data_IF_494850367496
#
_entry.id   IF_494850367496
#
_cell.length_a   1.000
_cell.length_b   1.000
_cell.length_c   1.000
_cell.angle_alpha   90.00
_cell.angle_beta   90.00
_cell.angle_gamma   90.00
#
_symmetry.space_group_name_H-M   'P 1'
#
loop_
_entity.id
_entity.type
_entity.pdbx_description
1 polymer ?
#
# COMPACT_ATOMS: atom_id res chain seq x y z
N UNK A 1 -21.74 -34.96 12.13
CA UNK A 1 -21.91 -33.69 12.78
C UNK A 1 -20.88 -33.02 13.26
N UNK A 2 -19.56 -32.81 12.54
CA UNK A 2 -18.21 -32.40 12.84
C UNK A 2 -18.03 -31.48 11.73
N UNK A 3 -17.90 -31.14 10.84
CA UNK A 3 -18.05 -30.49 9.55
C UNK A 3 -18.21 -28.75 9.85
N UNK A 4 -19.53 -28.78 10.13
CA UNK A 4 -20.37 -26.74 10.54
C UNK A 4 -19.52 -26.27 11.34
N UNK A 5 -19.59 -26.73 12.68
CA UNK A 5 -19.17 -26.36 13.78
C UNK A 5 -17.64 -26.03 13.25
N UNK A 6 -16.03 -26.86 12.98
CA UNK A 6 -15.21 -26.58 12.53
C UNK A 6 -15.09 -25.51 11.26
N UNK A 7 -15.96 -25.22 10.59
CA UNK A 7 -16.28 -24.14 9.74
C UNK A 7 -16.21 -23.09 10.04
N UNK A 8 -17.50 -23.09 11.05
CA UNK A 8 -17.67 -21.65 11.87
C UNK A 8 -16.92 -21.82 12.90
N UNK A 9 -15.97 -22.42 13.48
CA UNK A 9 -14.66 -21.94 14.27
C UNK A 9 -13.54 -21.08 13.47
N UNK A 10 -13.42 -21.88 12.01
CA UNK A 10 -12.53 -21.24 11.40
C UNK A 10 -12.78 -20.22 10.69
N UNK A 11 -14.07 -20.09 10.13
CA UNK A 11 -14.46 -18.29 10.20
C UNK A 11 -14.15 -17.46 11.04
N UNK A 12 -14.59 -17.99 12.68
CA UNK A 12 -14.64 -17.41 13.63
C UNK A 12 -13.23 -17.39 13.70
N UNK A 13 -12.42 -17.31 14.00
CA UNK A 13 -10.91 -17.62 14.07
C UNK A 13 -10.53 -16.18 12.56
N UNK A 14 -10.77 -16.78 11.57
CA UNK A 14 -10.32 -15.60 10.54
C UNK A 14 -10.99 -14.17 10.88
N UNK A 15 -12.14 -13.85 11.50
CA UNK A 15 -12.86 -12.64 12.37
C UNK A 15 -11.98 -12.06 13.17
N UNK A 16 -11.77 -12.99 14.15
CA UNK A 16 -10.87 -12.58 15.48
C UNK A 16 -9.33 -12.53 15.16
N UNK A 17 -8.72 -12.98 14.30
CA UNK A 17 -7.40 -12.65 13.99
C UNK A 17 -7.16 -10.97 12.83
N UNK A 18 -8.78 -11.02 12.43
CA UNK A 18 -8.50 -9.46 12.07
C UNK A 18 -8.38 -8.61 12.29
N UNK A 19 -9.11 -8.67 14.16
CA UNK A 19 -9.11 -7.74 15.43
C UNK A 19 -8.32 -7.06 15.58
N UNK A 20 -6.77 -8.29 16.00
CA UNK A 20 -5.58 -8.21 16.55
C UNK A 20 -4.91 -6.77 16.55
N UNK A 21 -4.96 -6.20 15.23
CA UNK A 21 -4.34 -4.70 14.94
C UNK A 21 -4.77 -3.66 14.56
N UNK A 22 -4.42 -2.55 14.03
CA UNK A 22 -5.08 -1.48 13.07
C UNK A 22 -5.11 -2.08 11.94
N UNK A 23 -6.22 -1.90 10.85
CA UNK A 23 -6.11 -2.56 9.70
C UNK A 23 -6.79 -1.49 8.52
N UNK A 24 -6.64 -1.72 8.17
CA UNK A 24 -7.27 -0.51 6.70
C UNK A 24 -7.59 -1.39 5.25
N UNK A 25 -8.73 -1.02 4.63
CA UNK A 25 -9.52 -1.56 3.76
C UNK A 25 -9.63 -0.11 2.37
N UNK A 26 -9.34 -0.57 1.41
CA UNK A 26 -9.21 0.37 -0.13
C UNK A 26 -10.66 0.21 -0.63
N UNK A 27 -11.65 1.21 -0.57
CA UNK A 27 -12.96 0.89 -1.63
C UNK A 27 -12.43 1.66 -3.04
N UNK A 28 -11.79 2.85 -2.89
CA UNK A 28 -11.52 3.58 -4.22
C UNK A 28 -9.92 4.45 -4.25
N UNK A 29 -9.92 4.31 -5.38
CA UNK A 29 -8.49 4.96 -5.45
C UNK A 29 -8.56 6.21 -6.89
N UNK A 30 -8.54 7.00 -6.71
CA UNK A 30 -8.39 8.18 -8.03
C UNK A 30 -7.17 8.63 -8.02
N UNK A 31 -7.11 9.03 -9.41
CA UNK A 31 -5.86 9.81 -10.00
C UNK A 31 -6.32 10.86 -10.90
N UNK A 32 -6.17 11.96 -10.58
CA UNK A 32 -6.20 13.46 -11.22
C UNK A 32 -5.67 13.43 -12.44
N UNK A 33 -4.58 12.85 -12.59
CA UNK A 33 -3.85 12.48 -14.03
C UNK A 33 -2.86 11.27 -14.26
N UNK A 34 -2.99 11.01 -15.33
CA UNK A 34 -2.05 9.89 -15.25
C UNK A 34 -0.63 10.23 -15.06
N UNK A 35 0.01 8.98 -14.13
CA UNK A 35 1.10 9.00 -13.23
C UNK A 35 2.49 9.27 -14.59
N UNK A 36 3.51 10.55 -14.76
CA UNK A 36 4.51 10.50 -16.01
C UNK A 36 5.29 10.08 -14.98
N UNK A 37 5.99 9.45 -15.15
CA UNK A 37 7.59 9.10 -14.51
C UNK A 37 8.29 8.00 -15.89
N UNK A 38 9.95 8.68 -15.53
CA UNK A 38 10.64 7.98 -16.43
C UNK A 38 11.60 6.96 -15.64
N UNK A 39 12.14 5.95 -15.99
CA UNK A 39 12.22 5.25 -15.22
C UNK A 39 13.02 3.79 -16.25
N UNK A 40 13.77 2.70 -15.35
CA UNK A 40 15.10 1.85 -16.29
C UNK A 40 14.55 0.27 -15.60
N UNK A 41 13.51 0.09 -14.45
CA UNK A 41 12.90 -0.80 -14.25
C UNK A 41 14.21 -1.82 -12.28
N UNK A 42 14.33 -0.43 -12.19
CA UNK A 42 15.22 0.05 -11.23
C UNK A 42 14.94 1.34 -10.46
N UNK A 43 14.44 2.04 -10.86
CA UNK A 43 14.08 3.67 -10.55
C UNK A 43 13.24 4.65 -11.12
N UNK A 44 12.37 4.69 -11.07
CA UNK A 44 11.38 5.62 -11.29
C UNK A 44 11.46 7.50 -10.77
N UNK A 45 10.94 7.77 -11.73
CA UNK A 45 11.07 9.41 -11.48
C UNK A 45 10.54 9.83 -11.75
N UNK A 46 9.07 10.88 -11.34
CA UNK A 46 8.40 11.62 -11.95
C UNK A 46 8.44 12.71 -12.03
N UNK A 47 7.62 13.11 -13.26
CA UNK A 47 8.58 14.03 -14.56
C UNK A 47 7.13 15.39 -13.89
N UNK A 48 6.56 15.09 -13.25
CA UNK A 48 5.39 16.44 -13.24
C UNK A 48 4.69 15.46 -11.54
N UNK A 49 4.34 17.10 -11.06
CA UNK A 49 3.73 17.15 -9.67
C UNK A 49 1.85 16.21 -10.33
N UNK A 50 2.21 15.04 -8.86
CA UNK A 50 0.86 13.83 -9.13
C UNK A 50 0.09 13.88 -7.95
N UNK A 51 -1.49 14.01 -8.13
CA UNK A 51 -2.35 13.81 -7.08
C UNK A 51 -3.12 12.11 -6.78
N UNK A 52 -3.01 11.74 -5.81
CA UNK A 52 -3.81 10.19 -5.50
C UNK A 52 -4.17 10.39 -4.71
N UNK A 53 -5.65 9.93 -4.51
CA UNK A 53 -6.59 9.99 -3.54
C UNK A 53 -6.91 8.65 -3.32
N UNK A 54 -7.02 8.28 -1.99
CA UNK A 54 -7.31 6.81 -1.51
C UNK A 54 -8.66 6.75 -0.97
N UNK A 55 -9.50 5.99 -1.04
CA UNK A 55 -10.55 6.00 0.35
C UNK A 55 -10.73 4.50 0.40
N UNK A 56 -11.37 4.75 2.02
CA UNK A 56 -11.75 3.27 2.45
C UNK A 56 -12.16 3.51 3.90
N UNK A 57 -12.01 2.72 4.60
CA UNK A 57 -12.22 2.32 5.96
C UNK A 57 -11.22 1.94 6.73
N UNK A 58 -11.06 2.72 7.53
CA UNK A 58 -9.65 1.78 9.02
C UNK A 58 -10.03 1.43 9.98
N UNK A 59 -9.98 0.19 10.43
CA UNK A 59 -10.41 0.10 11.81
C UNK A 59 -9.25 0.02 12.86
N UNK A 60 -9.49 0.73 14.08
CA UNK A 60 -8.87 1.19 15.37
C UNK A 60 -9.04 -0.19 16.17
N UNK A 61 -7.97 -0.58 16.55
CA UNK A 61 -7.76 -1.87 17.97
C UNK A 61 -8.46 -1.07 18.93
N UNK A 62 -7.70 0.21 19.23
CA UNK A 62 -8.14 0.74 20.60
C UNK A 62 -9.66 1.33 20.92
N UNK A 63 -10.27 1.34 19.68
CA UNK A 63 -11.77 1.57 20.13
C UNK A 63 -12.74 0.70 19.85
N UNK A 64 -12.58 -0.24 18.66
CA UNK A 64 -13.36 -1.14 17.89
C UNK A 64 -13.77 -0.82 17.44
N UNK A 65 -13.35 0.33 16.51
CA UNK A 65 -14.28 0.90 15.38
C UNK A 65 -13.86 0.90 13.80
N UNK A 66 -14.93 1.35 12.80
CA UNK A 66 -14.48 1.36 11.55
C UNK A 66 -14.49 2.81 11.33
N UNK A 67 -14.14 3.68 10.73
CA UNK A 67 -14.25 5.17 10.29
C UNK A 67 -13.75 5.47 8.92
N UNK A 68 -14.60 5.84 7.98
CA UNK A 68 -14.23 6.61 6.83
C UNK A 68 -13.21 7.34 6.87
N UNK A 69 -12.37 7.15 5.85
CA UNK A 69 -11.36 7.64 5.36
C UNK A 69 -11.06 8.21 4.22
N UNK A 70 -10.11 9.51 3.90
CA UNK A 70 -9.50 9.89 2.87
C UNK A 70 -8.17 10.37 2.43
N UNK A 71 -7.18 9.27 2.14
CA UNK A 71 -5.64 9.61 2.10
C UNK A 71 -5.61 10.43 1.27
N UNK A 72 -4.74 11.72 0.97
CA UNK A 72 -4.04 12.26 0.19
C UNK A 72 -2.70 12.45 -0.33
N UNK A 73 -2.48 11.86 -1.59
CA UNK A 73 -0.73 11.63 -1.82
C UNK A 73 -0.51 12.88 -3.02
N UNK A 74 0.67 13.57 -2.82
CA UNK A 74 1.20 14.27 -3.36
C UNK A 74 2.33 13.93 -3.64
N UNK A 75 2.95 13.22 -5.11
CA UNK A 75 4.44 13.23 -5.54
C UNK A 75 4.37 14.32 -6.26
N UNK A 76 5.67 15.13 -5.51
CA UNK A 76 6.27 16.86 -6.81
C UNK A 76 6.91 15.93 -7.31
N UNK A 77 7.09 16.94 -8.86
CA UNK A 77 8.36 15.85 -10.06
C UNK A 77 9.75 16.51 -9.09
N UNK A 78 10.69 14.92 -9.19
CA UNK A 78 11.78 14.34 -8.84
C UNK A 78 11.74 13.53 -8.09
N UNK A 79 10.26 13.32 -7.21
CA UNK A 79 10.36 12.23 -6.76
C UNK A 79 10.70 10.67 -7.45
N UNK A 80 11.25 10.03 -6.08
CA UNK A 80 11.77 9.29 -6.92
C UNK A 80 11.80 7.63 -6.03
N UNK A 81 11.41 6.77 -6.79
CA UNK A 81 10.29 5.04 -6.05
C UNK A 81 11.46 3.80 -7.16
N UNK A 82 11.59 2.68 -6.47
CA UNK A 82 12.10 1.44 -6.71
C UNK A 82 11.06 0.75 -7.14
N UNK A 83 9.69 1.49 -7.62
CA UNK A 83 8.59 0.35 -8.05
C UNK A 83 8.30 -0.58 -7.04
N UNK A 84 7.34 -1.27 -7.93
CA UNK A 84 7.26 -3.00 -7.06
C UNK A 84 8.68 -3.89 -7.33
N UNK A 85 9.19 -3.88 -5.72
CA UNK A 85 10.31 -4.00 -5.90
C UNK A 85 10.47 -5.67 -5.34
N UNK A 86 10.13 -6.32 -6.24
CA UNK A 86 9.35 -8.00 -6.28
C UNK A 86 11.11 -8.42 -7.23
N UNK A 87 11.70 -9.88 -6.13
CA UNK A 87 12.70 -10.59 -6.92
C UNK A 87 12.41 -11.29 -8.31
N UNK A 88 13.37 -11.34 -8.55
CA UNK A 88 13.45 -11.63 -9.98
C UNK A 88 12.16 -13.07 -10.55
N UNK A 89 12.28 -13.81 -9.36
CA UNK A 89 10.93 -14.99 -9.74
C UNK A 89 9.83 -14.80 -9.51
N UNK A 90 9.21 -13.54 -8.81
CA UNK A 90 8.16 -13.07 -8.27
C UNK A 90 7.36 -11.92 -9.81
N UNK A 91 8.51 -11.43 -10.46
CA UNK A 91 8.21 -10.31 -11.69
C UNK A 91 7.00 -10.78 -12.67
N UNK A 92 6.76 -12.12 -12.85
CA UNK A 92 6.14 -12.40 -13.58
C UNK A 92 4.57 -12.37 -13.07
N UNK A 93 4.74 -12.34 -11.87
CA UNK A 93 3.45 -11.99 -10.85
C UNK A 93 2.96 -10.92 -10.72
N UNK A 94 3.68 -10.30 -10.23
CA UNK A 94 4.09 -9.26 -10.01
C UNK A 94 5.31 -7.95 -10.24
N UNK A 95 4.66 -7.64 -11.62
CA UNK A 95 5.49 -6.80 -12.35
C UNK A 95 6.10 -5.02 -12.29
N UNK A 96 7.06 -5.12 -12.22
CA UNK A 96 7.56 -3.76 -11.59
C UNK A 96 6.61 -2.57 -11.57
N UNK A 97 5.94 -2.37 -12.84
CA UNK A 97 5.35 -1.43 -13.28
C UNK A 97 4.60 -2.08 -14.60
N UNK A 98 3.27 -1.85 -14.73
CA UNK A 98 2.28 -1.92 -15.97
C UNK A 98 1.82 -1.53 -16.46
N UNK A 99 2.10 -1.09 -17.90
CA UNK A 99 2.08 -0.51 -18.98
C UNK A 99 0.59 -0.37 -19.15
N UNK A 100 0.08 1.27 -18.88
CA UNK A 100 -1.76 1.64 -19.30
C UNK A 100 -2.16 1.59 -17.53
N UNK A 101 -1.63 1.03 -16.47
CA UNK A 101 -2.54 0.78 -15.58
C UNK A 101 -1.73 1.58 -14.20
N UNK A 102 -2.20 2.36 -14.45
CA UNK A 102 -2.02 3.67 -13.15
C UNK A 102 -2.11 3.35 -11.90
N UNK A 103 -3.23 2.82 -11.96
CA UNK A 103 -3.80 2.83 -10.41
C UNK A 103 -2.78 0.73 -9.87
N UNK A 104 -2.89 0.43 -10.94
CA UNK A 104 -1.50 -0.94 -10.25
C UNK A 104 -0.43 -0.15 -9.80
N UNK A 105 0.02 1.16 -10.37
CA UNK A 105 1.65 1.39 -10.42
C UNK A 105 1.45 2.42 -9.12
N UNK A 106 0.58 2.99 -9.14
CA UNK A 106 0.08 4.14 -7.65
C UNK A 106 0.64 3.20 -6.53
N UNK A 107 0.08 2.55 -6.43
CA UNK A 107 0.30 1.31 -5.11
C UNK A 107 1.66 1.31 -4.52
N UNK A 108 2.92 0.70 -5.28
CA UNK A 108 3.98 0.47 -4.85
C UNK A 108 4.94 1.74 -4.70
N UNK A 109 4.28 3.07 -5.57
CA UNK A 109 4.76 4.51 -5.77
C UNK A 109 4.22 4.93 -3.80
N UNK A 110 3.20 4.79 -3.52
CA UNK A 110 2.41 5.11 -2.22
C UNK A 110 3.14 4.10 -1.38
N UNK A 111 3.34 3.39 -1.53
CA UNK A 111 3.77 2.26 -0.55
C UNK A 111 5.10 2.93 -0.20
N UNK A 112 6.07 3.01 -1.08
CA UNK A 112 7.40 3.96 -0.65
C UNK A 112 7.85 4.92 -0.19
N UNK A 113 6.59 5.92 -0.66
CA UNK A 113 6.70 7.62 -0.17
C UNK A 113 5.95 7.29 1.75
N UNK A 114 4.94 6.11 1.58
CA UNK A 114 4.80 5.83 3.10
C UNK A 114 5.77 5.48 4.14
N UNK A 115 6.47 4.45 3.36
CA UNK A 115 7.46 3.98 4.23
C UNK A 115 8.55 4.74 4.82
N UNK A 116 9.39 5.99 3.34
CA UNK A 116 10.08 6.73 3.62
C UNK A 116 9.42 7.94 4.84
N UNK A 117 8.03 7.94 4.99
CA UNK A 117 7.38 8.68 5.87
C UNK A 117 6.93 7.98 7.15
N UNK A 118 8.20 6.71 7.20
CA UNK A 118 7.51 5.59 8.15
C UNK A 118 6.12 5.79 8.77
N UNK A 119 5.04 6.04 8.10
CA UNK A 119 3.80 6.33 8.27
C UNK A 119 3.32 7.67 8.77
N UNK A 120 4.09 8.41 8.84
CA UNK A 120 3.95 9.61 9.25
C UNK A 120 3.36 10.67 7.70
N UNK A 121 1.65 10.70 8.46
CA UNK A 121 1.09 11.37 7.45
C UNK A 121 0.53 12.68 8.57
N UNK A 122 -0.03 13.81 7.68
CA UNK A 122 -0.56 15.29 7.92
C UNK A 122 -2.02 14.55 8.63
N UNK A 123 -2.31 14.17 9.80
CA UNK A 123 -3.91 13.88 10.61
C UNK A 123 -3.82 12.75 11.39
N UNK A 124 -2.21 11.96 10.47
CA UNK A 124 -2.62 10.49 11.19
C UNK A 124 -1.71 9.86 11.37
N UNK A 125 -0.67 8.94 11.92
CA UNK A 125 0.36 7.93 11.91
C UNK A 125 -0.14 6.59 11.54
N UNK A 126 0.32 5.91 10.65
CA UNK A 126 -0.06 4.91 10.13
C UNK A 126 1.03 3.68 10.69
N UNK A 127 1.11 2.56 10.93
CA UNK A 127 1.59 0.97 11.14
C UNK A 127 1.97 0.93 9.80
N UNK A 128 3.21 0.11 10.02
CA UNK A 128 3.80 -0.43 9.15
C UNK A 128 3.05 -1.62 8.23
N UNK A 129 2.11 -2.33 8.43
CA UNK A 129 1.16 -2.99 8.52
C UNK A 129 -0.04 -2.46 7.76
N UNK A 130 -0.46 -1.11 8.53
CA UNK A 130 -1.55 -0.47 7.73
C UNK A 130 -1.29 0.00 6.43
N UNK A 131 0.19 0.04 6.20
CA UNK A 131 0.64 1.15 4.96
C UNK A 131 0.84 -0.60 3.68
N UNK A 132 0.92 -1.42 4.59
CA UNK A 132 0.53 -2.81 3.70
C UNK A 132 -0.76 -3.44 3.32
N UNK A 133 -1.58 -2.79 3.87
CA UNK A 133 -2.96 -3.14 4.01
C UNK A 133 -3.11 -2.19 2.98
N UNK A 134 -2.57 -0.69 2.31
CA UNK A 134 -3.09 -0.03 1.44
C UNK A 134 -2.40 -0.36 0.15
N UNK A 135 -1.21 -0.89 0.13
CA UNK A 135 -0.20 -1.67 -1.32
C UNK A 135 -1.56 -2.77 -1.39
N UNK A 136 -2.03 -3.85 -0.88
CA UNK A 136 -2.85 -5.11 -1.15
C UNK A 136 -3.95 -4.38 -1.48
N UNK A 137 -4.77 -3.53 -1.17
CA UNK A 137 -5.90 -3.33 -1.48
C UNK A 137 -6.03 -2.50 -2.99
N UNK A 138 -4.94 -1.71 -2.88
CA UNK A 138 -5.03 -0.97 -4.65
C UNK A 138 -4.59 -2.02 -5.31
N UNK A 139 -3.46 -2.58 -5.46
CA UNK A 139 -3.11 -3.89 -6.25
C UNK A 139 -4.56 -4.52 -6.58
N UNK A 140 -5.34 -5.00 -5.63
CA UNK A 140 -6.54 -6.08 -5.32
C UNK A 140 -7.39 -5.08 -6.68
N UNK A 141 -7.78 -3.30 -6.24
CA UNK A 141 -8.94 -2.42 -7.20
C UNK A 141 -7.96 -2.89 -8.74
N UNK A 142 -6.90 -2.99 -8.95
CA UNK A 142 -5.95 -3.04 -10.23
C UNK A 142 -6.35 -4.29 -10.27
N UNK A 143 -7.13 -5.46 -10.01
CA UNK A 143 -7.48 -6.36 -10.55
C UNK A 143 -6.28 -7.56 -10.51
N UNK A 144 -5.41 -7.71 -9.14
CA UNK A 144 -4.68 -8.34 -8.82
C UNK A 144 -5.40 -9.67 -7.88
N UNK A 145 -5.21 -10.82 -8.41
CA UNK A 145 -6.03 -11.56 -7.37
C UNK A 145 -5.79 -11.52 -5.95
N UNK A 146 -6.50 -11.66 -4.57
CA UNK A 146 -6.00 -11.92 -3.53
C UNK A 146 -5.05 -13.26 -3.23
N UNK A 147 -4.58 -13.85 -3.83
CA UNK A 147 -3.70 -15.07 -3.37
C UNK A 147 -2.46 -14.21 -4.14
N UNK A 148 -1.97 -13.85 -5.27
CA UNK A 148 -0.85 -13.19 -5.35
C UNK A 148 -0.38 -11.40 -4.51
N UNK A 149 -1.63 -11.27 -4.50
CA UNK A 149 -1.23 -9.78 -3.04
C UNK A 149 -1.01 -10.20 -2.10
N UNK A 150 -1.43 -10.77 -1.83
CA UNK A 150 -0.78 -11.78 0.08
C UNK A 150 0.81 -12.70 -0.05
N UNK A 151 0.56 -13.17 -1.32
CA UNK A 151 2.03 -13.42 -1.59
C UNK A 151 3.24 -12.70 -1.92
N UNK A 152 2.64 -11.31 -2.51
CA UNK A 152 3.68 -10.64 -3.01
C UNK A 152 4.53 -9.55 -1.39
N UNK A 153 2.76 -9.62 -0.58
CA UNK A 153 2.97 -9.62 1.13
C UNK A 153 4.34 -10.07 1.70
N UNK A 154 4.22 -11.56 1.63
CA UNK A 154 4.81 -12.26 2.05
C UNK A 154 6.30 -12.09 1.33
N UNK A 155 6.57 -11.97 0.05
CA UNK A 155 7.86 -11.82 -0.66
C UNK A 155 8.61 -10.37 0.14
N UNK A 156 7.49 -9.10 0.30
CA UNK A 156 8.25 -7.76 0.74
C UNK A 156 8.40 -7.81 2.09
N UNK A 157 8.04 -9.06 2.92
CA UNK A 157 8.35 -8.92 4.48
C UNK A 157 9.18 -9.91 4.45
N UNK A 158 9.68 -10.80 3.54
CA UNK A 158 10.69 -11.39 3.68
C UNK A 158 11.75 -11.26 2.76
N UNK A 159 11.61 -10.32 1.95
CA UNK A 159 13.13 -9.42 1.12
C UNK A 159 13.47 -8.31 1.44
N UNK A 160 12.10 -7.61 1.60
CA UNK A 160 12.11 -6.14 1.81
C UNK A 160 11.73 -6.07 3.36
N UNK A 161 11.61 -6.52 4.18
CA UNK A 161 11.22 -6.49 5.72
C UNK A 161 11.70 -6.60 6.76
N UNK A 162 13.28 -5.99 6.40
CA UNK A 162 14.40 -5.33 7.29
C UNK A 162 13.63 -4.31 8.07
N UNK A 163 13.84 -4.02 9.02
CA UNK A 163 13.67 -2.67 9.76
C UNK A 163 14.42 -1.12 9.12
N UNK A 164 15.45 -2.20 7.66
CA UNK A 164 16.20 -1.01 7.35
C UNK A 164 15.22 -0.01 6.28
N UNK A 165 14.03 -0.53 5.73
CA UNK A 165 13.47 0.04 4.81
C UNK A 165 12.44 1.07 5.29
N UNK A 166 11.68 1.00 6.79
CA UNK A 166 11.04 1.84 7.51
C UNK A 166 11.59 2.95 8.30
N UNK A 167 10.96 4.36 7.12
CA UNK A 167 12.02 5.35 7.20
C UNK A 167 12.80 5.41 6.89
N UNK A 168 13.74 4.98 5.87
CA UNK A 168 14.76 5.37 5.11
C UNK A 168 14.30 5.78 3.97
N UNK A 169 15.33 7.09 3.76
CA UNK A 169 14.85 8.20 2.49
C UNK A 169 16.38 8.18 2.06
N UNK A 170 17.06 6.90 1.45
CA UNK A 170 18.13 6.65 0.98
C UNK A 170 18.88 7.44 -0.55
N UNK A 171 17.68 8.20 -0.97
CA UNK A 171 17.47 8.60 -1.88
C UNK A 171 17.32 10.09 -2.12
N UNK A 172 16.85 10.66 -0.72
CA UNK A 172 16.54 11.99 -0.02
C UNK A 172 15.70 12.97 -1.12
N UNK A 173 14.75 11.97 -1.00
CA UNK A 173 13.37 12.70 -1.63
C UNK A 173 11.88 12.80 -0.86
N UNK A 174 12.11 12.18 0.10
CA UNK A 174 10.93 12.55 1.18
C UNK A 174 10.05 13.62 0.86
N UNK A 175 11.11 14.95 0.90
CA UNK A 175 10.81 15.86 0.83
C UNK A 175 9.64 16.42 -0.19
N UNK A 176 9.61 15.27 -1.60
CA UNK A 176 9.04 15.42 -2.79
C UNK A 176 7.66 14.89 -2.59
N UNK A 177 7.37 14.17 -1.20
CA UNK A 177 6.16 13.30 -0.81
C UNK A 177 5.34 13.77 0.12
N UNK A 178 4.42 14.07 -0.11
CA UNK A 178 2.82 14.34 0.98
C UNK A 178 1.53 13.53 1.21
N UNK A 179 1.61 13.10 2.56
CA UNK A 179 0.63 12.57 2.82
C UNK A 179 -0.30 12.89 3.72
N UNK A 180 -1.94 13.23 3.45
CA UNK A 180 -2.80 13.73 4.22
C UNK A 180 -3.26 12.83 4.47
N UNK A 181 -4.22 12.51 5.85
CA UNK A 181 -4.99 11.54 5.85
C UNK A 181 -6.18 12.08 6.52
N UNK A 182 -7.39 12.04 6.39
CA UNK A 182 -8.85 12.63 6.92
C UNK A 182 -9.78 11.39 7.36
N UNK A 183 -10.41 11.86 8.51
CA UNK A 183 -11.58 10.64 8.52
C UNK A 183 -12.20 11.88 8.01
N UNK A 184 -13.58 10.46 7.56
CA UNK A 184 -15.01 11.64 7.12
C UNK A 184 -16.39 10.75 7.67
#
# INVERSE_FOLDING_TARGET
MATLKMLIDKMTSRKNFQQDRNSITVESIEIDFPLVFDGNGKMYFFKLDRYVYVKGSRYTKADKKFRDFMLTFRFRRGFMSDGASAPAFAKRFVPDIKKGDDVYNAAPFIHDGLYMLAGQTDGCKLSREECDDILRCIWRIAGMSRLVAGAADLGIQVFAGSSDHWGNDSNNCKHLFEAKFEYR
#
